data_IF_572205490309
#
_entry.id   IF_572205490309
#
_cell.length_a   1.000
_cell.length_b   1.000
_cell.length_c   1.000
_cell.angle_alpha   90.00
_cell.angle_beta   90.00
_cell.angle_gamma   90.00
#
_symmetry.space_group_name_H-M   'P 1'
#
loop_
_entity.id
_entity.type
_entity.pdbx_description
1 polymer ?
#
# COMPACT_ATOMS: atom_id res chain seq x y z
N UNK A 1 21.13 -6.58 -5.75
CA UNK A 1 19.91 -5.52 -5.51
C UNK A 1 20.12 -4.67 -6.65
N UNK A 2 19.15 -4.57 -7.49
CA UNK A 2 19.89 -3.66 -8.70
C UNK A 2 18.62 -2.65 -8.34
N UNK A 3 19.79 -1.08 -8.06
CA UNK A 3 19.01 -0.25 -8.24
C UNK A 3 18.08 0.85 -9.46
N UNK A 4 16.79 0.51 -9.62
CA UNK A 4 15.99 1.11 -10.54
C UNK A 4 16.30 2.54 -10.31
N UNK A 5 17.00 3.31 -11.01
CA UNK A 5 16.53 4.74 -11.37
C UNK A 5 15.70 4.68 -12.56
N UNK A 6 14.34 5.38 -12.16
CA UNK A 6 13.68 5.90 -13.33
C UNK A 6 13.33 6.76 -13.25
N UNK A 7 14.05 7.31 -14.99
CA UNK A 7 14.23 8.80 -15.37
C UNK A 7 12.90 9.26 -15.98
N UNK A 8 12.27 10.09 -15.96
CA UNK A 8 10.59 10.17 -16.26
C UNK A 8 10.14 10.05 -17.91
N UNK A 9 11.09 9.73 -18.41
CA UNK A 9 10.66 9.46 -20.39
C UNK A 9 10.98 8.50 -20.69
N UNK A 10 10.84 7.14 -20.31
CA UNK A 10 11.05 5.55 -21.27
C UNK A 10 9.78 5.30 -21.67
N UNK A 11 9.35 5.24 -23.16
CA UNK A 11 7.99 4.67 -23.71
C UNK A 11 8.01 3.53 -23.31
N UNK A 12 8.87 2.53 -23.21
CA UNK A 12 8.82 1.10 -22.23
C UNK A 12 8.15 1.08 -21.55
N UNK A 13 8.42 1.76 -20.23
CA UNK A 13 6.99 1.87 -18.96
C UNK A 13 5.95 2.29 -18.92
N UNK A 14 5.06 2.94 -20.32
CA UNK A 14 4.03 2.73 -20.04
C UNK A 14 2.97 1.87 -21.00
N UNK A 15 3.33 0.60 -20.91
CA UNK A 15 2.99 -0.39 -21.52
C UNK A 15 3.42 -1.79 -20.26
N UNK A 16 3.89 -1.55 -19.60
CA UNK A 16 4.06 -2.15 -18.63
C UNK A 16 3.37 -2.50 -17.24
N UNK A 17 2.31 -3.09 -17.42
CA UNK A 17 1.59 -4.02 -16.26
C UNK A 17 2.49 -5.08 -15.88
N UNK A 18 2.90 -4.36 -13.90
CA UNK A 18 3.31 -4.77 -12.89
C UNK A 18 2.38 -5.59 -11.67
N UNK A 19 2.79 -7.01 -11.36
CA UNK A 19 2.03 -7.31 -9.98
C UNK A 19 2.97 -8.25 -9.32
N UNK A 20 2.15 -7.89 -8.17
CA UNK A 20 3.05 -8.24 -6.77
C UNK A 20 2.24 -8.56 -6.17
N UNK A 21 3.01 -9.66 -5.03
CA UNK A 21 1.92 -9.59 -3.26
C UNK A 21 2.28 -8.56 -2.91
N UNK A 22 0.94 -8.31 -1.46
CA UNK A 22 1.22 -6.74 -0.99
C UNK A 22 0.67 -6.78 0.54
N UNK A 23 0.82 -6.60 1.25
CA UNK A 23 -0.08 -6.44 2.49
C UNK A 23 -0.74 -5.45 2.72
N UNK A 24 -2.69 -5.64 2.36
CA UNK A 24 -3.24 -4.09 2.38
C UNK A 24 -3.60 -4.68 3.86
N UNK A 25 -3.18 -2.73 4.10
CA UNK A 25 -3.91 -2.61 5.65
C UNK A 25 -5.08 -1.87 5.72
N UNK A 26 -5.42 -1.45 4.94
CA UNK A 26 -6.67 -0.62 5.00
C UNK A 26 -6.77 0.24 4.22
N UNK A 27 -8.03 1.66 4.00
CA UNK A 27 -8.12 2.76 3.70
C UNK A 27 -8.67 4.03 4.75
N UNK A 28 -8.44 4.82 4.22
CA UNK A 28 -8.40 6.25 5.11
C UNK A 28 -8.64 6.82 4.21
N UNK A 29 -9.57 8.15 4.93
CA UNK A 29 -10.03 9.41 4.40
C UNK A 29 -8.75 9.97 5.14
N UNK A 30 -8.13 11.06 3.79
CA UNK A 30 -7.21 11.87 4.20
C UNK A 30 -8.15 13.64 3.96
N UNK A 31 -8.50 13.61 3.95
CA UNK A 31 -9.99 14.77 3.52
C UNK A 31 -9.31 16.40 3.30
N UNK A 32 -8.02 16.66 4.07
CA UNK A 32 -7.00 18.00 4.03
C UNK A 32 -5.66 17.80 4.03
N UNK A 33 -5.23 16.57 3.65
CA UNK A 33 -3.40 16.29 3.37
C UNK A 33 -3.60 15.37 1.85
N UNK A 34 -2.68 16.46 1.38
CA UNK A 34 -2.42 16.00 0.25
C UNK A 34 -0.51 15.67 -0.12
N UNK A 35 -0.23 14.64 -0.96
CA UNK A 35 1.31 14.25 -1.10
C UNK A 35 1.88 13.17 0.08
N UNK A 36 3.14 13.65 0.51
CA UNK A 36 3.56 12.87 1.60
C UNK A 36 2.70 13.31 2.97
N UNK A 37 1.91 14.29 3.30
CA UNK A 37 1.63 14.00 4.32
C UNK A 37 -0.02 13.69 4.69
N UNK A 38 -0.65 13.27 3.53
CA UNK A 38 -1.67 12.34 3.20
C UNK A 38 -1.23 10.84 3.48
N UNK A 39 0.07 10.65 2.80
CA UNK A 39 0.71 8.73 3.22
C UNK A 39 1.04 8.65 4.67
N UNK A 40 1.74 9.40 5.59
CA UNK A 40 2.18 10.35 7.00
C UNK A 40 1.05 9.49 7.83
N UNK A 41 -0.24 10.34 7.11
CA UNK A 41 -1.88 10.10 8.29
C UNK A 41 -2.61 8.63 8.37
N UNK A 42 -2.28 8.34 6.92
CA UNK A 42 -2.70 7.30 6.60
C UNK A 42 -2.05 6.20 6.93
N UNK A 43 -0.45 6.24 7.07
CA UNK A 43 0.81 5.23 7.67
C UNK A 43 0.01 5.39 9.75
N UNK A 44 -0.18 6.52 10.19
CA UNK A 44 -0.38 6.66 11.84
C UNK A 44 -2.03 6.11 11.81
N UNK A 45 -2.63 6.00 11.14
CA UNK A 45 -4.06 5.15 11.38
C UNK A 45 -4.51 4.26 10.99
N UNK A 46 -3.27 3.49 10.64
CA UNK A 46 -3.58 1.99 10.26
C UNK A 46 -1.92 1.40 10.72
N UNK A 47 -1.27 1.76 11.50
CA UNK A 47 -0.75 1.57 12.14
C UNK A 47 -0.08 2.42 13.66
N UNK A 48 -0.79 1.39 14.52
CA UNK A 48 -0.78 2.27 15.96
C UNK A 48 0.80 2.10 16.42
N UNK A 49 0.87 3.80 16.77
CA UNK A 49 2.21 3.94 17.72
C UNK A 49 2.50 3.13 18.56
N UNK A 50 2.03 2.59 19.39
CA UNK A 50 1.99 1.68 20.43
C UNK A 50 2.55 0.61 20.59
N UNK A 51 2.77 -0.74 19.09
CA UNK A 51 2.69 -1.56 18.88
C UNK A 51 3.77 -2.07 18.02
N UNK A 52 4.69 -1.74 18.12
CA UNK A 52 5.92 -2.25 17.00
C UNK A 52 7.09 -2.68 18.05
N UNK A 53 7.16 -3.45 19.47
CA UNK A 53 7.37 -4.04 20.12
C UNK A 53 7.85 -5.75 19.90
N UNK A 54 8.55 -6.45 18.80
CA UNK A 54 8.25 -7.69 18.88
C UNK A 54 8.12 -8.73 19.35
N UNK A 55 8.57 -8.14 20.74
CA UNK A 55 8.77 -8.98 22.40
C UNK A 55 7.08 -9.01 22.39
N UNK A 56 5.95 -8.23 22.52
CA UNK A 56 4.99 -7.55 22.93
C UNK A 56 3.65 -8.65 22.23
N UNK A 57 4.09 -9.48 20.94
CA UNK A 57 3.09 -10.07 20.29
C UNK A 57 3.49 -11.47 21.06
N UNK A 58 4.62 -11.68 20.78
CA UNK A 58 5.04 -13.28 21.10
C UNK A 58 5.04 -13.45 22.19
N UNK A 59 4.83 -13.06 23.39
CA UNK A 59 4.76 -13.10 24.92
C UNK A 59 3.92 -13.51 25.15
N UNK A 60 2.47 -12.25 24.67
CA UNK A 60 1.36 -12.57 25.06
C UNK A 60 -0.05 -13.51 24.36
N UNK A 61 0.40 -13.87 23.47
CA UNK A 61 -0.38 -14.51 22.62
C UNK A 61 -1.54 -13.65 21.86
N UNK A 62 -0.80 -12.38 21.71
CA UNK A 62 -2.11 -11.36 21.41
C UNK A 62 -1.44 -11.69 20.01
N UNK A 63 -3.50 -11.17 18.67
CA UNK A 63 -3.25 -11.08 18.07
C UNK A 63 -2.40 -9.48 17.46
N UNK A 64 -1.53 -9.87 16.19
CA UNK A 64 -0.86 -8.17 16.17
C UNK A 64 -2.32 -7.15 15.62
N UNK A 65 -2.08 -5.92 16.26
CA UNK A 65 -2.91 -5.01 16.29
C UNK A 65 -2.94 -4.48 14.83
N UNK A 66 -2.11 -4.74 13.90
CA UNK A 66 -1.92 -3.81 12.83
C UNK A 66 -2.84 -4.95 12.08
N UNK A 67 -4.29 -4.73 11.45
CA UNK A 67 -4.86 -5.55 10.96
C UNK A 67 -4.75 -5.92 8.92
N UNK A 68 -4.63 -6.92 8.55
CA UNK A 68 -3.98 -6.93 7.13
C UNK A 68 -4.62 -8.04 6.65
N UNK A 69 -4.52 -8.14 5.16
CA UNK A 69 -5.03 -8.97 4.00
C UNK A 69 -4.06 -8.77 3.10
N UNK A 70 -3.23 -10.63 3.01
CA UNK A 70 -2.60 -10.58 1.35
C UNK A 70 -3.63 -10.50 0.82
N UNK A 71 -2.66 -9.38 -0.59
CA UNK A 71 -3.56 -9.16 -2.04
C UNK A 71 -2.71 -9.51 -3.25
N UNK A 72 -2.98 -10.00 -4.28
CA UNK A 72 -2.46 -9.16 -5.26
C UNK A 72 -2.89 -8.04 -5.94
N UNK A 73 -1.63 -6.93 -6.05
CA UNK A 73 -1.41 -5.90 -6.33
C UNK A 73 -1.26 -5.62 -8.35
N UNK A 74 -1.81 -5.36 -8.85
CA UNK A 74 -1.67 -5.06 -10.48
C UNK A 74 -2.09 -3.59 -10.71
N UNK A 75 -1.21 -2.88 -11.53
CA UNK A 75 -0.53 -1.68 -11.83
C UNK A 75 -0.58 -1.75 -13.32
N UNK A 76 -1.38 -1.09 -13.83
CA UNK A 76 -1.48 -0.71 -15.07
C UNK A 76 -1.51 0.93 -15.52
N UNK A 77 -0.55 1.47 -16.19
CA UNK A 77 -0.81 2.71 -16.60
C UNK A 77 -1.90 3.28 -16.98
N UNK A 78 -2.57 2.70 -17.78
CA UNK A 78 -3.50 3.23 -18.33
C UNK A 78 -5.12 2.67 -17.92
N UNK A 79 -4.92 1.52 -16.64
CA UNK A 79 -6.37 1.48 -15.88
C UNK A 79 -6.29 1.73 -14.25
N UNK A 80 -4.88 1.82 -13.96
CA UNK A 80 -4.96 2.04 -12.78
C UNK A 80 -4.54 0.59 -11.65
N UNK A 81 -4.80 1.01 -10.46
CA UNK A 81 -4.59 -0.13 -9.21
C UNK A 81 -5.54 -0.94 -9.29
N UNK A 82 -5.36 -2.19 -9.34
CA UNK A 82 -6.36 -3.60 -8.98
C UNK A 82 -5.37 -3.97 -7.95
N UNK A 83 -6.60 -4.10 -7.07
CA UNK A 83 -5.99 -5.07 -5.27
C UNK A 83 -7.30 -6.41 -5.78
N UNK A 84 -6.40 -7.41 -5.42
CA UNK A 84 -7.54 -8.87 -5.15
C UNK A 84 -6.72 -9.33 -3.76
N UNK A 85 -7.53 -9.64 -3.10
CA UNK A 85 -7.59 -10.12 -1.99
C UNK A 85 -7.50 -12.13 -2.21
N UNK A 86 -6.21 -12.64 -2.33
CA UNK A 86 -5.75 -13.60 -1.84
C UNK A 86 -6.38 -14.98 -1.70
N UNK A 87 -6.85 -14.27 -0.10
CA UNK A 87 -7.33 -15.38 1.04
C UNK A 87 -8.78 -16.00 1.06
N UNK A 88 -9.45 -14.81 0.20
CA UNK A 88 -11.01 -14.61 -0.02
C UNK A 88 -11.62 -14.36 -1.19
N UNK A 89 -10.82 -14.13 -2.24
CA UNK A 89 -10.92 -14.21 -3.81
C UNK A 89 -12.07 -13.88 -4.32
N UNK A 90 -13.17 -13.36 -3.55
CA UNK A 90 -14.79 -12.89 -4.26
C UNK A 90 -15.02 -11.65 -3.23
N UNK A 91 -14.42 -11.72 -2.50
CA UNK A 91 -15.08 -10.91 -1.59
C UNK A 91 -14.41 -9.47 -1.36
N UNK A 92 -13.64 -9.25 -1.71
CA UNK A 92 -12.43 -7.98 -1.82
C UNK A 92 -11.49 -8.04 -3.23
N UNK A 93 -12.23 -7.12 -3.90
CA UNK A 93 -11.98 -6.55 -5.37
C UNK A 93 -11.70 -5.58 -5.25
N UNK A 94 -10.66 -3.89 -5.46
CA UNK A 94 -10.54 -2.90 -5.46
C UNK A 94 -10.50 -2.39 -6.87
N UNK A 95 -10.50 -1.83 -7.79
CA UNK A 95 -10.48 -0.89 -8.70
C UNK A 95 -10.00 0.78 -8.44
N UNK A 96 -9.06 1.31 -8.51
CA UNK A 96 -8.62 2.56 -8.27
C UNK A 96 -8.07 3.01 -9.70
N UNK A 97 -9.18 3.60 -10.61
CA UNK A 97 -8.86 4.00 -11.72
C UNK A 97 -7.79 5.00 -11.93
N UNK A 98 -6.97 5.36 -13.18
CA UNK A 98 -5.64 5.89 -13.70
C UNK A 98 -5.98 7.72 -12.83
N UNK A 99 -7.30 8.17 -13.40
CA UNK A 99 -7.69 9.26 -13.42
C UNK A 99 -7.89 9.82 -11.66
N UNK A 100 -8.44 8.37 -11.21
CA UNK A 100 -8.46 8.64 -9.41
C UNK A 100 -7.25 8.57 -8.68
N UNK A 101 -6.08 8.47 -9.46
CA UNK A 101 -5.12 8.20 -8.37
C UNK A 101 -4.27 10.03 -8.78
N UNK A 102 -4.15 10.91 -7.68
CA UNK A 102 -3.60 12.39 -7.67
C UNK A 102 -2.24 11.65 -7.17
N UNK A 103 -2.13 11.10 -5.92
CA UNK A 103 -0.28 10.78 -5.47
C UNK A 103 -0.26 9.61 -5.30
N UNK A 104 1.09 9.09 -5.71
CA UNK A 104 1.57 7.77 -4.75
C UNK A 104 3.02 8.08 -3.98
N UNK A 105 3.39 7.49 -3.32
CA UNK A 105 4.54 7.98 -2.09
C UNK A 105 4.60 6.85 -1.26
N UNK A 106 6.11 6.86 -0.90
CA UNK A 106 6.36 5.75 0.77
C UNK A 106 6.26 6.64 1.86
N UNK A 107 5.52 6.37 2.90
CA UNK A 107 6.26 6.81 3.53
C UNK A 107 7.33 7.73 4.25
N UNK A 108 7.60 8.53 4.12
CA UNK A 108 9.09 9.37 4.26
C UNK A 108 9.89 8.94 5.94
N UNK A 109 9.07 8.88 6.48
CA UNK A 109 9.39 8.76 8.14
C UNK A 109 10.17 7.35 8.19
N UNK A 110 9.46 5.97 7.04
CA UNK A 110 10.29 4.71 7.22
C UNK A 110 9.79 4.36 8.72
N UNK A 111 8.65 3.75 8.83
CA UNK A 111 8.03 3.52 10.09
C UNK A 111 8.77 1.85 10.14
N UNK A 112 9.39 1.53 9.67
CA UNK A 112 9.64 -0.26 9.36
C UNK A 112 11.14 -0.81 10.33
#
# INVERSE_FOLDING_TARGET
MPHCHATSNDPVLLDLHSVCRCLYLGFVDVEWSVGDTAVERAVDSLIPETILESVTCDQLGAESPVQYTECQLQVSPQEGILLTDLNRKIFFQRHLSSPSIVFVGVDPRDKM
#
